data_IF_937207246485
#
_entry.id   IF_937207246485
#
_cell.length_a   1.000
_cell.length_b   1.000
_cell.length_c   1.000
_cell.angle_alpha   90.00
_cell.angle_beta   90.00
_cell.angle_gamma   90.00
#
_symmetry.space_group_name_H-M   'P 1'
#
loop_
_entity.id
_entity.type
_entity.pdbx_description
1 polymer ?
#
# COMPACT_ATOMS: atom_id res chain seq x y z
N UNK A 1 19.56 -0.08 38.28
CA UNK A 1 18.86 0.24 37.06
C UNK A 1 19.06 -1.54 36.71
N UNK A 2 17.45 -2.14 36.72
CA UNK A 2 16.99 -3.51 36.62
C UNK A 2 17.76 -3.60 35.31
N UNK A 3 18.42 -4.97 35.23
CA UNK A 3 18.94 -5.96 34.44
C UNK A 3 18.33 -6.36 32.97
N UNK A 4 17.87 -5.60 31.52
CA UNK A 4 17.61 -6.08 30.84
C UNK A 4 17.94 -6.88 30.28
N UNK A 5 17.51 -7.85 29.89
CA UNK A 5 17.39 -9.12 29.37
C UNK A 5 17.62 -8.68 27.76
N UNK A 6 19.01 -8.42 27.69
CA UNK A 6 19.26 -8.58 25.62
C UNK A 6 18.30 -9.34 24.84
N UNK A 7 17.54 -10.41 24.89
CA UNK A 7 16.07 -11.24 24.40
C UNK A 7 15.71 -10.12 24.21
N UNK A 8 15.07 -9.32 25.52
CA UNK A 8 13.83 -8.26 25.21
C UNK A 8 14.58 -6.93 24.15
N UNK A 9 15.85 -7.06 24.31
CA UNK A 9 16.29 -5.94 23.12
C UNK A 9 16.24 -6.23 22.04
N UNK A 10 16.66 -7.37 21.85
CA UNK A 10 16.90 -8.00 20.36
C UNK A 10 15.32 -8.43 19.73
N UNK A 11 14.37 -8.82 20.98
CA UNK A 11 13.05 -8.70 20.37
C UNK A 11 12.44 -6.95 19.84
N UNK A 12 12.83 -6.23 20.50
CA UNK A 12 12.16 -5.12 20.14
C UNK A 12 12.57 -4.41 18.77
N UNK A 13 14.72 -4.84 18.27
CA UNK A 13 14.68 -4.24 17.30
C UNK A 13 14.05 -5.31 16.37
N UNK A 14 13.60 -6.31 16.14
CA UNK A 14 13.29 -6.99 15.56
C UNK A 14 12.26 -6.59 15.19
N UNK A 15 11.21 -6.54 16.23
CA UNK A 15 9.84 -5.69 15.77
C UNK A 15 9.76 -4.46 14.89
N UNK A 16 10.89 -3.41 15.39
CA UNK A 16 10.87 -2.35 14.67
C UNK A 16 11.35 -2.52 13.18
N UNK A 17 12.27 -3.85 12.63
CA UNK A 17 12.18 -4.15 11.50
C UNK A 17 11.46 -4.47 10.88
N UNK A 18 10.71 -5.43 11.15
CA UNK A 18 9.78 -6.00 10.87
C UNK A 18 8.41 -4.83 10.18
N UNK A 19 8.06 -4.02 11.62
CA UNK A 19 7.43 -2.68 10.94
C UNK A 19 8.23 -2.17 9.74
N UNK A 20 9.20 -1.65 9.75
CA UNK A 20 9.94 -1.10 8.77
C UNK A 20 9.83 -1.72 7.22
N UNK A 21 9.90 -2.86 7.34
CA UNK A 21 9.25 -3.46 6.03
C UNK A 21 7.67 -3.44 5.68
N UNK A 22 6.91 -3.38 6.50
CA UNK A 22 5.37 -3.28 6.50
C UNK A 22 5.29 -1.73 5.41
N UNK A 23 5.81 -0.73 6.81
CA UNK A 23 6.07 0.56 5.90
C UNK A 23 6.63 0.85 4.63
N UNK A 24 7.64 0.57 4.27
CA UNK A 24 8.78 0.21 2.98
C UNK A 24 7.79 -0.62 1.78
N UNK A 25 7.00 -1.05 2.28
CA UNK A 25 6.22 -1.60 1.29
C UNK A 25 4.80 -0.89 0.48
N UNK A 26 4.12 0.03 1.67
CA UNK A 26 3.45 0.85 1.46
C UNK A 26 3.71 2.03 0.78
N UNK A 27 5.07 2.18 0.95
CA UNK A 27 5.54 3.52 0.22
C UNK A 27 5.82 2.99 -1.26
N UNK A 28 6.32 1.75 -1.39
CA UNK A 28 6.39 1.30 -2.74
C UNK A 28 5.70 1.25 -3.77
N UNK A 29 4.51 0.79 -3.12
CA UNK A 29 2.68 0.88 -3.69
C UNK A 29 2.82 2.31 -4.10
N UNK A 30 2.95 3.51 -3.43
CA UNK A 30 1.92 4.60 -3.48
C UNK A 30 2.91 5.71 -4.30
N UNK A 31 4.33 5.47 -3.95
CA UNK A 31 5.34 5.70 -4.79
C UNK A 31 5.72 5.24 -6.48
N UNK A 32 5.44 3.77 -6.06
CA UNK A 32 5.12 3.15 -7.73
C UNK A 32 6.67 2.68 -7.74
N UNK A 33 7.86 2.19 -6.73
CA UNK A 33 8.78 2.30 -6.89
C UNK A 33 9.06 0.67 -6.34
N UNK A 34 9.37 -0.14 -7.99
CA UNK A 34 9.61 -1.70 -8.18
C UNK A 34 10.55 -2.04 -7.23
N UNK A 35 11.77 -1.62 -7.57
CA UNK A 35 12.82 -1.88 -6.53
C UNK A 35 13.05 -1.85 -5.61
N UNK A 36 12.07 -1.17 -4.31
CA UNK A 36 11.94 -0.69 -2.96
C UNK A 36 10.87 -1.86 -3.04
N UNK A 37 10.05 -2.44 -3.89
CA UNK A 37 8.37 -3.64 -3.88
C UNK A 37 9.52 -4.79 -3.39
N UNK A 38 10.08 -4.72 -4.60
CA UNK A 38 11.15 -6.26 -4.56
C UNK A 38 11.86 -6.49 -3.11
N UNK A 39 12.54 -5.17 -2.84
CA UNK A 39 13.37 -5.29 -1.36
C UNK A 39 13.04 -6.06 -0.51
N UNK A 40 11.36 -5.60 -0.20
CA UNK A 40 10.77 -5.87 0.96
C UNK A 40 10.36 -7.51 0.65
N UNK A 41 10.57 -7.95 -0.14
CA UNK A 41 10.17 -9.75 0.11
C UNK A 41 11.39 -10.70 -0.57
N UNK A 42 11.13 -12.42 0.30
CA UNK A 42 12.45 -12.95 -0.18
C UNK A 42 12.28 -13.24 -1.83
N UNK A 43 13.25 -13.73 -2.05
CA UNK A 43 13.03 -14.34 -3.56
C UNK A 43 12.11 -15.77 -3.79
N UNK A 44 11.67 -16.44 -2.73
CA UNK A 44 11.03 -17.37 -2.86
C UNK A 44 9.70 -17.06 -2.32
N UNK A 45 9.50 -15.60 -2.23
CA UNK A 45 7.93 -15.48 -1.19
C UNK A 45 7.01 -15.69 -2.20
N UNK A 46 6.22 -15.59 -1.53
CA UNK A 46 4.26 -15.44 -2.02
C UNK A 46 3.25 -14.18 -1.93
N UNK A 47 3.03 -13.89 -2.95
CA UNK A 47 1.59 -12.95 -2.42
C UNK A 47 0.21 -13.46 -2.91
N UNK A 48 -0.39 -13.57 -2.34
CA UNK A 48 -1.98 -13.43 -2.70
C UNK A 48 -2.70 -12.27 -2.31
N UNK A 49 -3.15 -11.36 -3.50
CA UNK A 49 -3.86 -10.22 -3.65
C UNK A 49 -4.77 -10.60 -5.02
N UNK A 50 -5.80 -11.34 -3.97
CA UNK A 50 -7.40 -11.32 -5.19
C UNK A 50 -6.95 -11.84 -6.34
N UNK A 51 -6.34 -10.87 -7.17
CA UNK A 51 -6.06 -10.39 -8.86
C UNK A 51 -4.97 -11.94 -9.54
N UNK A 52 -4.17 -11.83 -8.07
CA UNK A 52 -2.22 -11.97 -8.26
C UNK A 52 -2.84 -13.41 -7.20
N UNK A 53 -1.89 -14.52 -7.48
CA UNK A 53 -1.78 -15.69 -6.48
C UNK A 53 -0.48 -16.11 -7.03
N UNK A 54 0.67 -15.98 -6.79
CA UNK A 54 2.39 -15.71 -7.11
C UNK A 54 3.22 -15.78 -6.45
N UNK A 55 4.41 -15.74 -7.17
CA UNK A 55 5.87 -15.24 -6.38
C UNK A 55 6.09 -13.69 -6.36
N UNK A 56 6.43 -13.29 -5.52
CA UNK A 56 6.50 -11.75 -4.63
C UNK A 56 6.80 -10.58 -5.50
N UNK A 57 8.70 -11.44 -6.62
CA UNK A 57 8.99 -10.70 -7.43
C UNK A 57 8.37 -10.27 -8.64
N UNK A 58 7.53 -11.44 -9.43
CA UNK A 58 6.55 -10.66 -10.43
C UNK A 58 5.34 -9.87 -9.74
N UNK A 59 5.16 -10.35 -8.83
CA UNK A 59 3.68 -9.75 -8.02
C UNK A 59 4.22 -8.19 -7.84
N UNK A 60 5.41 -7.65 -7.84
CA UNK A 60 6.33 -6.44 -7.44
C UNK A 60 6.07 -5.82 -8.66
N UNK A 61 6.37 -6.42 -9.93
CA UNK A 61 6.47 -5.67 -11.72
C UNK A 61 4.64 -5.37 -11.61
N UNK A 62 3.80 -6.91 -11.56
CA UNK A 62 2.78 -6.23 -11.58
C UNK A 62 1.55 -5.51 -10.69
N UNK A 63 2.20 -5.71 -9.80
CA UNK A 63 0.91 -4.40 -9.06
C UNK A 63 1.55 -3.12 -9.23
N UNK A 64 2.56 -2.54 -9.43
CA UNK A 64 3.67 -1.62 -9.74
C UNK A 64 2.53 -0.83 -11.55
N UNK A 65 2.68 -2.05 -11.78
CA UNK A 65 1.98 -1.63 -13.49
C UNK A 65 0.55 -1.02 -13.28
N UNK A 66 -0.51 -2.15 -12.50
CA UNK A 66 -1.92 -1.74 -12.78
C UNK A 66 -1.89 -0.35 -11.36
N UNK A 67 -1.13 0.08 -10.45
CA UNK A 67 -1.35 1.01 -9.99
C UNK A 67 -1.20 2.14 -10.85
N UNK A 68 -0.05 2.08 -11.47
CA UNK A 68 0.25 3.33 -12.15
C UNK A 68 -1.01 3.52 -13.79
N UNK A 69 -1.43 1.92 -13.93
CA UNK A 69 -2.53 2.18 -15.06
C UNK A 69 -4.06 2.45 -14.49
N UNK A 70 -4.37 2.65 -13.13
CA UNK A 70 -5.74 2.36 -13.15
C UNK A 70 -6.21 3.87 -12.00
N UNK A 71 -4.70 4.16 -11.00
CA UNK A 71 -4.59 5.36 -9.81
C UNK A 71 -4.15 6.99 -10.47
N UNK A 72 -4.80 7.58 -10.08
CA UNK A 72 -3.72 8.59 -9.97
C UNK A 72 -2.90 8.80 -9.11
N UNK A 73 -4.03 8.58 -7.72
CA UNK A 73 -3.09 8.57 -6.66
C UNK A 73 -3.82 7.61 -5.58
N UNK A 74 -2.99 6.86 -5.02
CA UNK A 74 -2.68 6.44 -3.83
C UNK A 74 -2.50 6.26 -2.36
N UNK A 75 -2.96 6.18 -1.54
CA UNK A 75 -2.69 6.04 0.07
C UNK A 75 -2.63 5.08 1.19
N UNK A 76 -1.85 4.44 0.94
CA UNK A 76 -1.48 2.93 1.79
C UNK A 76 -1.79 3.34 3.41
N UNK A 77 -2.15 3.11 4.36
CA UNK A 77 -1.76 3.50 5.66
C UNK A 77 -1.80 1.89 6.29
N UNK A 78 -0.51 2.00 7.16
CA UNK A 78 -0.81 0.46 7.94
C UNK A 78 -1.11 1.32 9.43
N UNK A 79 -1.91 0.89 10.38
CA UNK A 79 -3.07 0.88 11.62
C UNK A 79 -2.43 0.12 12.41
N UNK A 80 -3.32 -0.73 13.00
CA UNK A 80 -2.92 -1.26 14.34
C UNK A 80 -2.18 -2.77 14.04
N UNK A 81 -1.07 -2.66 14.09
CA UNK A 81 0.27 -4.13 13.63
C UNK A 81 0.29 -5.14 15.03
N UNK A 82 -0.54 -6.17 14.99
CA UNK A 82 -0.75 -7.70 15.75
C UNK A 82 1.10 -8.33 15.40
N UNK A 83 1.74 -8.51 16.19
CA UNK A 83 2.69 -9.20 15.96
C UNK A 83 3.21 -10.44 16.78
N UNK A 84 2.86 -11.75 16.38
CA UNK A 84 3.60 -13.00 17.17
C UNK A 84 5.12 -13.29 16.77
N UNK A 85 6.05 -13.25 16.98
CA UNK A 85 7.66 -13.74 17.04
C UNK A 85 8.36 -14.27 17.61
N UNK A 86 8.76 -15.11 16.58
CA UNK A 86 9.84 -15.81 17.30
C UNK A 86 11.26 -15.94 16.33
N UNK A 87 12.42 -16.69 16.91
CA UNK A 87 13.57 -16.06 16.79
C UNK A 87 13.98 -16.08 15.45
N UNK A 88 13.39 -16.51 14.13
CA UNK A 88 13.87 -16.31 13.07
C UNK A 88 12.57 -16.11 11.87
N UNK A 89 11.38 -16.18 12.59
CA UNK A 89 9.71 -16.10 12.18
C UNK A 89 8.77 -15.07 12.92
N UNK A 90 7.68 -14.28 11.95
CA UNK A 90 6.62 -13.54 12.40
C UNK A 90 5.43 -13.29 11.86
N UNK A 91 4.78 -13.76 12.30
CA UNK A 91 2.98 -13.09 12.08
C UNK A 91 2.35 -11.64 11.95
N UNK A 92 2.32 -11.31 11.17
CA UNK A 92 1.68 -10.28 11.92
C UNK A 92 0.26 -10.23 10.74
N UNK A 93 -0.56 -9.65 11.74
CA UNK A 93 -2.07 -9.19 11.06
C UNK A 93 -1.76 -7.14 11.14
N UNK A 94 -1.32 -6.83 10.41
CA UNK A 94 -1.82 -4.99 9.95
C UNK A 94 -3.25 -4.33 9.31
N UNK A 95 -3.59 -3.34 10.42
CA UNK A 95 -4.67 -3.20 9.25
C UNK A 95 -4.42 -2.16 8.93
N UNK A 96 -5.42 -2.30 7.49
CA UNK A 96 -4.80 -1.29 6.38
C UNK A 96 -5.91 -0.53 6.12
N UNK A 97 -5.81 0.82 6.02
CA UNK A 97 -6.64 1.56 5.20
C UNK A 97 -5.95 2.05 3.97
N UNK A 98 -6.60 2.35 3.18
CA UNK A 98 -5.77 2.34 2.08
C UNK A 98 -7.14 3.71 0.69
N UNK A 99 -6.37 5.08 -0.06
CA UNK A 99 -7.22 5.35 -0.54
C UNK A 99 -6.50 5.26 -1.97
N UNK A 100 -7.67 5.48 -2.72
CA UNK A 100 -7.30 5.39 -4.38
C UNK A 100 -8.46 6.59 -5.57
N UNK A 101 -7.81 7.25 -6.30
CA UNK A 101 -7.94 8.24 -7.05
C UNK A 101 -8.03 7.29 -8.51
N UNK A 102 -8.92 7.08 -8.89
CA UNK A 102 -9.36 6.67 -10.05
C UNK A 102 -9.91 7.75 -11.06
N UNK A 103 -9.40 7.87 -12.82
CA UNK A 103 -9.81 9.04 -13.43
C UNK A 103 -11.14 9.07 -13.79
N UNK A 104 -11.70 9.96 -14.25
CA UNK A 104 -13.63 9.78 -14.26
C UNK A 104 -13.88 9.44 -15.93
N UNK A 105 -12.97 8.90 -16.49
CA UNK A 105 -13.24 8.50 -17.79
C UNK A 105 -14.02 6.64 -17.56
N UNK A 106 -15.45 6.94 -18.10
CA UNK A 106 -16.44 6.03 -18.19
C UNK A 106 -15.99 4.10 -17.98
N UNK A 107 -14.91 3.90 -19.10
CA UNK A 107 -14.37 2.56 -19.32
C UNK A 107 -13.53 2.32 -18.38
N UNK A 108 -13.14 3.41 -17.67
CA UNK A 108 -11.89 2.98 -16.39
C UNK A 108 -12.63 2.42 -14.96
N UNK A 109 -13.91 3.58 -15.11
CA UNK A 109 -14.48 3.73 -13.48
C UNK A 109 -15.51 2.29 -13.67
N UNK A 110 -15.14 1.88 -14.57
CA UNK A 110 -16.96 0.62 -14.89
C UNK A 110 -15.44 -0.77 -14.54
N UNK A 111 -14.33 -0.64 -14.84
CA UNK A 111 -13.40 -1.81 -15.09
C UNK A 111 -13.23 -1.94 -13.72
N UNK A 112 -13.15 -0.77 -12.97
CA UNK A 112 -12.61 -1.26 -11.68
C UNK A 112 -13.57 -1.39 -10.57
N UNK A 113 -14.97 -0.73 -10.65
CA UNK A 113 -16.23 -0.86 -9.92
C UNK A 113 -17.14 -1.71 -10.38
N UNK A 114 -17.20 -1.96 -11.57
CA UNK A 114 -18.02 -2.89 -12.27
C UNK A 114 -19.62 -2.13 -12.52
N UNK A 115 -20.40 -2.65 -13.59
CA UNK A 115 -21.29 -2.12 -14.19
C UNK A 115 -22.98 -1.64 -13.21
N UNK A 116 -22.66 -2.46 -12.42
CA UNK A 116 -23.85 -2.26 -10.61
C UNK A 116 -23.12 -1.03 -10.42
N UNK A 117 -22.14 -0.61 -9.88
CA UNK A 117 -21.86 1.24 -9.51
C UNK A 117 -22.00 2.43 -10.38
N UNK A 118 -21.52 1.78 -11.95
CA UNK A 118 -22.03 2.98 -12.84
C UNK A 118 -23.61 3.09 -13.10
N UNK A 119 -24.26 2.24 -12.83
CA UNK A 119 -25.85 2.23 -12.59
C UNK A 119 -26.52 3.12 -12.20
N UNK A 120 -25.56 3.37 -10.97
CA UNK A 120 -26.38 4.67 -9.83
C UNK A 120 -26.09 6.03 -10.22
N UNK A 121 -25.64 6.48 -11.28
CA UNK A 121 -25.50 7.59 -11.59
C UNK A 121 -26.03 7.88 -13.22
N UNK A 122 -26.26 9.60 -12.83
CA UNK A 122 -26.37 9.72 -14.56
C UNK A 122 -25.13 10.35 -15.22
N UNK A 123 -24.97 9.66 -16.15
CA UNK A 123 -23.24 9.03 -16.56
C UNK A 123 -23.28 10.56 -17.01
N UNK A 124 -24.01 11.76 -18.18
CA UNK A 124 -23.93 12.94 -18.90
C UNK A 124 -24.01 13.74 -17.47
N UNK A 125 -23.89 13.73 -16.32
CA UNK A 125 -23.69 14.43 -14.98
C UNK A 125 -22.14 14.22 -14.52
N UNK A 126 -22.08 12.85 -14.64
CA UNK A 126 -20.28 13.26 -13.80
C UNK A 126 -19.29 12.37 -14.81
N UNK A 127 -19.67 12.58 -16.04
CA UNK A 127 -18.89 11.99 -17.28
C UNK A 127 -17.77 12.64 -16.74
N UNK A 128 -16.27 12.53 -16.79
CA UNK A 128 -14.76 12.94 -16.27
C UNK A 128 -14.26 13.10 -15.14
N UNK A 129 -15.66 13.32 -14.37
CA UNK A 129 -15.63 13.60 -12.66
C UNK A 129 -14.48 12.24 -12.15
N UNK A 130 -13.36 12.52 -11.23
CA UNK A 130 -12.49 11.32 -10.92
C UNK A 130 -13.42 10.80 -9.69
N UNK A 131 -13.58 9.51 -9.99
CA UNK A 131 -14.28 8.80 -8.46
C UNK A 131 -12.51 8.17 -7.65
N UNK A 132 -13.27 7.91 -6.28
CA UNK A 132 -12.45 7.47 -5.01
C UNK A 132 -13.00 6.15 -4.95
N UNK A 133 -12.20 5.56 -4.20
CA UNK A 133 -12.48 3.85 -3.42
C UNK A 133 -11.79 4.40 -2.15
N UNK A 134 -12.28 3.77 -0.86
CA UNK A 134 -11.29 3.42 0.18
C UNK A 134 -11.46 2.05 0.47
N UNK A 135 -10.49 1.82 0.33
CA UNK A 135 -9.94 -0.19 1.26
C UNK A 135 -10.00 -0.36 2.62
N UNK A 136 -10.81 -0.73 3.35
CA UNK A 136 -10.23 -1.44 5.05
C UNK A 136 -10.20 -2.69 4.85
N UNK A 137 -8.97 -3.10 5.55
CA UNK A 137 -8.42 -4.81 4.93
C UNK A 137 -7.32 -5.14 6.26
N UNK A 138 -6.75 -6.21 5.61
CA UNK A 138 -5.57 -6.62 6.28
C UNK A 138 -4.78 -7.10 5.41
N UNK A 139 -3.33 -6.84 5.76
CA UNK A 139 -1.94 -7.32 5.42
C UNK A 139 -2.28 -8.51 6.34
N UNK A 140 -2.09 -9.57 6.00
CA UNK A 140 -1.88 -11.15 7.05
C UNK A 140 -0.43 -11.83 6.48
N UNK A 141 0.66 -11.56 7.04
CA UNK A 141 1.94 -12.03 6.88
C UNK A 141 2.76 -12.94 7.71
N UNK A 142 3.36 -13.52 6.89
CA UNK A 142 4.62 -14.33 7.53
C UNK A 142 5.83 -13.68 6.77
N UNK A 143 6.44 -13.42 8.02
CA UNK A 143 8.21 -12.99 7.59
C UNK A 143 8.91 -13.72 7.93
N UNK A 144 10.23 -13.99 7.49
CA UNK A 144 11.41 -14.37 8.21
C UNK A 144 12.31 -13.89 8.26
N UNK A 145 13.38 -13.62 9.37
CA UNK A 145 14.69 -13.54 9.44
C UNK A 145 15.71 -14.35 8.79
N UNK A 146 16.33 -13.99 7.64
CA UNK A 146 17.17 -14.86 6.91
C UNK A 146 18.49 -13.98 7.16
N UNK A 147 19.48 -14.71 7.53
CA UNK A 147 20.86 -13.41 7.34
C UNK A 147 20.73 -12.10 8.08
N UNK A 148 20.30 -12.28 9.08
CA UNK A 148 19.91 -11.24 10.06
C UNK A 148 18.68 -10.18 9.58
N UNK A 149 18.51 -10.34 8.65
CA UNK A 149 17.68 -9.81 7.60
C UNK A 149 15.79 -10.10 8.04
N UNK A 150 15.17 -8.94 8.40
CA UNK A 150 13.59 -9.50 7.89
C UNK A 150 12.86 -8.91 6.67
N UNK A 151 12.01 -10.06 5.75
CA UNK A 151 11.68 -9.77 4.99
C UNK A 151 10.09 -10.65 4.80
N UNK A 152 9.14 -10.50 4.04
CA UNK A 152 8.12 -11.19 3.55
C UNK A 152 8.23 -12.62 2.83
N UNK A 153 7.75 -13.57 3.79
CA UNK A 153 8.06 -14.51 2.92
C UNK A 153 6.68 -15.42 2.39
N UNK A 154 5.32 -14.90 3.06
CA UNK A 154 3.97 -14.59 2.64
C UNK A 154 3.71 -13.65 2.94
N UNK A 155 2.65 -13.16 2.20
CA UNK A 155 1.50 -12.18 2.48
C UNK A 155 0.16 -12.94 1.59
N UNK A 156 -0.91 -12.34 2.59
CA UNK A 156 -2.05 -12.57 1.83
C UNK A 156 -3.36 -11.05 2.23
N UNK A 157 -3.65 -10.52 1.62
CA UNK A 157 -4.47 -9.77 1.44
C UNK A 157 -6.05 -9.57 1.39
N UNK A 158 -6.49 -9.41 2.75
CA UNK A 158 -7.78 -9.72 3.34
C UNK A 158 -8.60 -8.43 2.84
N UNK A 159 -9.30 -8.19 2.24
CA UNK A 159 -10.50 -7.45 2.11
C UNK A 159 -12.01 -7.33 3.19
N UNK A 160 -11.71 -6.52 4.32
CA UNK A 160 -13.00 -6.53 5.04
C UNK A 160 -14.11 -5.46 4.65
N UNK A 161 -13.75 -4.39 3.97
CA UNK A 161 -14.89 -3.12 3.62
C UNK A 161 -14.21 -2.59 2.43
N UNK A 162 -15.10 -2.28 1.79
CA UNK A 162 -14.79 -1.03 0.83
C UNK A 162 -15.77 0.51 0.87
N UNK A 163 -15.38 1.21 0.39
CA UNK A 163 -16.75 2.19 -0.30
C UNK A 163 -15.96 3.17 -1.14
N UNK A 164 -17.06 3.60 -1.74
CA UNK A 164 -16.93 4.50 -3.34
C UNK A 164 -17.59 5.42 -3.42
N UNK A 165 -17.02 6.23 -3.93
CA UNK A 165 -17.68 7.81 -4.06
C UNK A 165 -17.28 8.30 -5.74
N UNK A 166 -17.89 9.34 -5.73
CA UNK A 166 -17.41 10.41 -6.81
C UNK A 166 -16.31 11.49 -5.85
N UNK A 167 -15.39 11.76 -6.69
CA UNK A 167 -14.33 12.60 -5.35
C UNK A 167 -15.12 13.82 -5.57
N UNK A 168 -14.97 14.32 -4.35
CA UNK A 168 -15.54 15.93 -3.97
C UNK A 168 -14.13 16.82 -3.74
N UNK A 169 -12.36 16.03 -4.14
CA UNK A 169 -11.34 16.55 -3.77
C UNK A 169 -11.33 17.98 -5.10
N UNK A 170 -10.82 19.31 -4.02
CA UNK A 170 -10.59 20.52 -4.68
C UNK A 170 -9.11 20.95 -4.28
N UNK A 171 -8.30 20.89 -5.38
CA UNK A 171 -7.17 21.55 -5.52
C UNK A 171 -6.80 23.11 -6.22
N UNK A 172 -7.58 23.72 -6.48
CA UNK A 172 -7.18 24.78 -7.10
C UNK A 172 -7.94 26.51 -6.44
N UNK A 173 -8.93 25.78 -5.46
CA UNK A 173 -9.37 27.08 -4.65
C UNK A 173 -9.51 27.25 -3.38
N UNK A 174 -10.06 28.04 -2.68
CA UNK A 174 -9.80 28.47 -1.13
C UNK A 174 -8.52 27.93 -0.34
N UNK A 175 -8.37 27.86 0.55
CA UNK A 175 -7.00 26.98 1.36
C UNK A 175 -6.15 26.26 0.66
N UNK A 176 -6.87 25.33 -0.19
CA UNK A 176 -5.97 24.08 -1.09
C UNK A 176 -5.25 24.65 -1.99
N UNK A 177 -5.69 25.58 -2.56
CA UNK A 177 -4.39 26.18 -3.88
C UNK A 177 -3.09 26.47 -3.31
N UNK A 178 -3.42 27.10 -1.87
CA UNK A 178 -2.09 27.74 -1.33
C UNK A 178 -1.06 26.54 -1.21
N UNK A 179 -1.07 25.34 -0.88
CA UNK A 179 -0.73 23.80 -0.69
C UNK A 179 0.07 23.45 -2.40
N UNK A 180 0.90 24.47 -2.99
CA UNK A 180 1.36 24.32 -4.06
C UNK A 180 2.64 22.77 -4.07
N UNK A 181 2.93 22.56 -3.03
CA UNK A 181 3.59 21.34 -3.04
C UNK A 181 2.59 19.85 -2.70
N UNK A 182 2.87 19.49 -4.16
CA UNK A 182 1.58 18.29 -4.39
C UNK A 182 2.99 16.56 -4.31
N UNK A 183 2.15 15.67 -3.91
CA UNK A 183 2.68 14.25 -4.12
C UNK A 183 2.63 14.25 -5.40
N UNK A 184 3.70 13.14 -5.92
CA UNK A 184 3.67 12.61 -7.52
C UNK A 184 4.34 11.15 -6.87
N UNK A 185 4.33 10.33 -8.04
CA UNK A 185 4.49 8.80 -8.18
C UNK A 185 6.13 9.14 -8.54
N UNK A 186 7.01 7.52 -8.38
CA UNK A 186 8.26 7.40 -8.85
C UNK A 186 9.46 8.79 -8.60
N UNK A 187 10.32 9.05 -8.65
CA UNK A 187 11.47 10.32 -8.62
C UNK A 187 10.89 11.88 -8.39
N UNK A 188 9.72 11.71 -9.16
CA UNK A 188 9.13 13.22 -9.57
C UNK A 188 9.07 13.71 -7.99
N UNK A 189 8.49 12.75 -7.00
CA UNK A 189 8.21 13.04 -5.37
C UNK A 189 9.28 13.84 -4.88
N UNK A 190 8.37 14.93 -4.29
CA UNK A 190 9.18 15.57 -3.46
C UNK A 190 10.05 14.57 -2.28
N UNK A 191 9.48 13.48 -1.49
CA UNK A 191 10.47 12.80 -0.50
C UNK A 191 11.94 12.37 -1.08
N UNK A 192 12.18 12.29 -2.70
CA UNK A 192 13.40 11.57 -3.35
C UNK A 192 14.61 12.81 -3.28
N UNK A 193 13.89 14.40 -3.22
CA UNK A 193 14.86 15.47 -3.08
C UNK A 193 15.07 16.26 -1.45
N UNK A 194 14.34 14.94 -0.75
CA UNK A 194 14.88 15.35 0.96
C UNK A 194 15.30 14.26 1.85
N UNK A 195 15.67 12.98 1.01
CA UNK A 195 16.21 11.95 1.23
C UNK A 195 17.61 12.44 2.04
N UNK A 196 18.19 11.42 2.85
CA UNK A 196 19.44 11.92 3.69
C UNK A 196 20.34 10.54 3.00
N UNK A 197 21.47 11.25 1.89
CA UNK A 197 22.37 10.90 1.00
C UNK A 197 23.27 9.52 2.56
#
# INVERSE_FOLDING_TARGET
MENIDPKDIQELIDRTRIYDVLTRYCRALDRCDVDLMRSVYWDDARDDHGVFNGGAQEFAEFIIREIQQWFEVTMHAIMNVHMELDDKTACTESYLFAYHKVRGDREKVEEIFGSKYLSQFDWSKVDGIPHVFYYGGRYVDRLEKREGEWKIAHRQVVMDWNHNEISSGIFDEGMFKTLTLRGARGHSDPVFKNLID
#
